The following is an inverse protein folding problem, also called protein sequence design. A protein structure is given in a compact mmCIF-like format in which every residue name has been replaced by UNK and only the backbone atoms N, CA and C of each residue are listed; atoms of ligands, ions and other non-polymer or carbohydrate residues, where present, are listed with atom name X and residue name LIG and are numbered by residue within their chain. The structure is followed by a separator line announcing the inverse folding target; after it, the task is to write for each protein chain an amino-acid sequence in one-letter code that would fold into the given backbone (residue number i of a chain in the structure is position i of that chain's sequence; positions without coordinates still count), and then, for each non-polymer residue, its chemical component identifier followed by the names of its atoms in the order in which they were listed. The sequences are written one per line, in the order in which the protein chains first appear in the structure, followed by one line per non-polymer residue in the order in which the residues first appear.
data_IF_796766219708
#
_entry.id   IF_796766219708
#
_cell.length_a   1.000
_cell.length_b   1.000
_cell.length_c   1.000
_cell.angle_alpha   90.00
_cell.angle_beta   90.00
_cell.angle_gamma   90.00
#
_symmetry.space_group_name_H-M   'P 1'
#
loop_
_entity.id
_entity.type
_entity.pdbx_description
1 polymer ?
#
# COMPACT_ATOMS: atom_id res chain seq x y z
N UNK A 1 -15.00 21.59 -0.43
CA UNK A 1 -15.42 19.95 0.12
C UNK A 1 -14.99 19.17 -1.10
N UNK A 2 -15.12 19.29 -2.09
CA UNK A 2 -14.40 18.93 -3.45
C UNK A 2 -12.43 18.82 -2.63
N UNK A 3 -11.93 20.09 -2.23
CA UNK A 3 -10.29 20.18 -2.11
C UNK A 3 -10.41 19.48 -0.68
N UNK A 4 -11.41 18.79 0.19
CA UNK A 4 -11.15 17.77 1.06
C UNK A 4 -11.09 15.93 0.76
N UNK A 5 -12.01 16.35 -0.16
CA UNK A 5 -12.00 15.09 -0.69
C UNK A 5 -10.64 14.26 -1.86
N UNK A 6 -9.90 15.83 -1.93
CA UNK A 6 -8.70 15.07 -3.29
C UNK A 6 -7.77 15.79 -2.19
N UNK A 7 -7.60 15.96 -1.06
CA UNK A 7 -6.64 16.26 0.08
C UNK A 7 -6.74 14.76 0.42
N UNK A 8 -7.75 13.79 1.01
CA UNK A 8 -7.75 12.41 1.72
C UNK A 8 -7.03 11.87 0.07
N UNK A 9 -7.79 11.44 -0.57
CA UNK A 9 -6.90 10.98 -1.95
C UNK A 9 -5.92 10.79 -1.84
N UNK A 10 -5.00 12.44 -1.68
CA UNK A 10 -3.70 12.27 -1.82
C UNK A 10 -2.88 11.39 -1.06
N UNK A 11 -3.62 11.58 0.08
CA UNK A 11 -2.85 11.33 1.86
C UNK A 11 -3.05 9.99 1.45
N UNK A 12 -3.93 9.39 0.97
CA UNK A 12 -4.31 7.71 0.89
C UNK A 12 -3.20 7.14 -0.52
N UNK A 13 -3.20 7.72 -1.11
CA UNK A 13 -2.15 7.30 -2.17
C UNK A 13 -0.58 7.63 -1.98
N UNK A 14 -0.10 8.34 -1.02
CA UNK A 14 0.68 8.79 -0.71
C UNK A 14 0.78 7.26 0.74
N UNK A 15 0.34 7.09 1.14
CA UNK A 15 0.66 6.28 2.52
C UNK A 15 0.68 4.58 1.58
N UNK A 16 -0.31 4.66 0.93
CA UNK A 16 0.01 3.09 -0.19
C UNK A 16 0.58 2.96 -0.46
N UNK A 17 1.23 4.03 -1.04
CA UNK A 17 2.65 4.25 -1.96
C UNK A 17 3.57 4.27 -0.99
N UNK A 18 3.57 4.36 0.27
CA UNK A 18 5.03 3.81 1.41
C UNK A 18 4.34 2.19 1.46
N UNK A 19 3.36 2.42 1.62
CA UNK A 19 3.49 0.63 2.30
C UNK A 19 3.34 -0.14 0.20
N UNK A 20 3.59 0.12 -0.49
CA UNK A 20 3.86 -0.57 -1.49
C UNK A 20 5.23 -0.27 -1.33
N UNK A 21 6.27 0.46 -1.17
CA UNK A 21 8.04 0.90 -1.08
C UNK A 21 8.60 -0.35 -0.45
N UNK A 22 7.88 -1.38 0.76
CA UNK A 22 8.37 -2.19 1.04
C UNK A 22 8.78 -3.52 0.09
N UNK A 23 7.62 -3.53 -0.59
CA UNK A 23 8.14 -4.59 -1.88
C UNK A 23 9.69 -4.57 -3.22
N UNK A 24 8.96 -2.53 -3.05
CA UNK A 24 10.20 -2.49 -4.15
C UNK A 24 11.56 -2.41 -2.96
N UNK A 25 11.72 -1.68 -1.84
CA UNK A 25 13.06 -2.06 -0.94
C UNK A 25 13.38 -3.47 -0.86
N UNK A 26 12.23 -4.21 -0.60
CA UNK A 26 12.92 -6.00 -0.54
C UNK A 26 13.43 -6.38 -1.65
N UNK A 27 13.14 -6.00 -3.05
CA UNK A 27 13.54 -6.68 -4.07
C UNK A 27 14.86 -6.14 -4.34
N UNK A 28 14.96 -4.68 -4.41
CA UNK A 28 16.48 -4.31 -4.86
C UNK A 28 17.61 -5.04 -3.57
N UNK A 29 17.09 -4.95 -2.17
CA UNK A 29 18.08 -5.12 -1.14
C UNK A 29 18.51 -6.59 -1.89
N UNK A 30 17.63 -7.68 -1.60
CA UNK A 30 18.24 -9.02 -1.98
C UNK A 30 19.09 -8.81 -3.70
N UNK A 31 18.34 -8.50 -4.54
CA UNK A 31 19.59 -8.23 -5.88
C UNK A 31 20.60 -7.74 -5.95
N UNK A 32 20.90 -6.19 -5.28
CA UNK A 32 21.78 -5.72 -5.20
C UNK A 32 22.40 -5.43 -4.13
N UNK A 33 21.77 -4.69 -3.00
CA UNK A 33 22.32 -3.99 -2.17
C UNK A 33 22.93 -4.89 -1.16
N UNK A 34 22.54 -6.38 -1.02
CA UNK A 34 23.21 -7.67 -0.16
C UNK A 34 24.27 -8.15 -0.24
N UNK A 35 24.80 -7.88 -1.89
CA UNK A 35 26.14 -8.15 -2.66
C UNK A 35 27.39 -7.17 -2.09
N UNK A 36 26.89 -5.95 -1.81
CA UNK A 36 27.91 -4.34 -1.18
C UNK A 36 28.86 -4.52 0.22
N UNK A 37 29.88 -4.77 0.14
CA UNK A 37 30.95 -4.72 1.04
C UNK A 37 30.03 -4.42 2.54
N UNK A 38 30.20 -4.50 3.72
CA UNK A 38 29.88 -4.02 4.62
C UNK A 38 29.93 -2.47 5.23
N UNK A 39 31.38 -2.52 4.82
CA UNK A 39 32.09 -0.95 5.33
C UNK A 39 31.25 -0.03 4.13
N UNK A 40 30.30 -0.31 3.40
CA UNK A 40 29.72 0.56 2.25
C UNK A 40 29.03 1.65 2.88
N UNK A 41 29.26 2.73 3.04
CA UNK A 41 28.15 3.87 3.47
C UNK A 41 26.63 3.39 2.87
N UNK A 42 26.55 3.63 1.43
CA UNK A 42 25.35 3.20 0.98
C UNK A 42 24.46 2.31 1.04
N UNK A 43 24.94 0.96 1.68
CA UNK A 43 24.48 -0.44 2.49
C UNK A 43 24.10 -0.11 3.48
N UNK A 44 24.72 0.74 4.44
CA UNK A 44 24.36 1.15 5.56
C UNK A 44 23.35 1.78 5.40
N UNK A 45 23.07 3.12 4.93
CA UNK A 45 21.91 3.88 4.75
C UNK A 45 20.59 3.82 4.38
N UNK A 46 20.73 2.28 3.10
CA UNK A 46 20.01 1.31 2.51
C UNK A 46 19.45 0.71 3.50
N UNK A 47 19.90 -0.26 4.21
CA UNK A 47 19.54 -0.99 5.54
C UNK A 47 18.35 -0.46 6.24
N UNK A 48 19.02 1.00 7.06
CA UNK A 48 18.37 1.83 7.54
C UNK A 48 17.07 2.18 7.14
N UNK A 49 16.93 2.98 5.85
CA UNK A 49 16.17 3.06 5.35
C UNK A 49 14.57 1.98 4.92
N UNK A 50 15.03 1.02 4.39
CA UNK A 50 13.93 -0.40 4.17
C UNK A 50 13.74 -0.91 5.92
N UNK A 51 14.92 -0.51 6.92
CA UNK A 51 14.39 -2.08 8.03
C UNK A 51 13.02 -0.49 8.81
N UNK A 52 13.15 0.74 8.28
CA UNK A 52 12.00 2.16 8.47
C UNK A 52 10.93 1.76 7.63
N UNK A 53 10.91 1.26 6.45
CA UNK A 53 9.54 1.24 5.58
C UNK A 53 9.25 -0.62 6.04
N UNK A 54 10.09 -1.62 6.33
CA UNK A 54 9.36 -2.69 6.46
C UNK A 54 8.65 -3.04 7.68
N UNK A 55 9.27 -1.92 9.00
CA UNK A 55 8.65 -1.87 10.12
C UNK A 55 7.52 -1.43 10.48
N UNK A 56 7.67 -0.24 9.78
CA UNK A 56 6.00 0.82 9.85
C UNK A 56 5.44 0.12 8.96
N UNK A 57 5.54 -0.44 7.83
CA UNK A 57 4.38 -1.07 6.85
C UNK A 57 3.34 -1.15 7.19
N UNK A 58 2.60 -1.96 8.20
CA UNK A 58 1.26 -2.04 8.65
C UNK A 58 0.94 -0.45 9.00
N UNK A 59 1.75 0.27 9.80
CA UNK A 59 1.21 1.71 10.10
C UNK A 59 0.76 2.37 8.32
N UNK A 60 1.62 2.51 7.77
CA UNK A 60 1.14 2.80 6.19
C UNK A 60 0.21 2.39 5.67
N UNK A 61 -0.27 0.66 5.17
CA UNK A 61 -1.36 -0.20 4.92
C UNK A 61 -2.47 0.27 6.14
N UNK A 62 -2.43 0.61 7.29
CA UNK A 62 -3.49 0.97 8.56
C UNK A 62 -4.02 2.37 7.75
N UNK A 63 -3.21 3.20 7.91
CA UNK A 63 -3.71 4.64 7.78
C UNK A 63 -3.64 4.98 6.33
N UNK A 64 -3.19 4.30 5.07
CA UNK A 64 -3.95 4.25 3.85
C UNK A 64 -5.64 3.75 3.90
N UNK A 65 -5.95 2.68 4.49
CA UNK A 65 -7.33 1.93 4.72
C UNK A 65 -8.00 2.98 5.51
N UNK A 66 -7.27 3.34 6.69
CA UNK A 66 -8.51 4.88 7.17
C UNK A 66 -8.76 6.55 6.02
N UNK A 67 -7.54 6.39 5.59
CA UNK A 67 -7.82 7.96 4.81
C UNK A 67 -8.82 7.14 3.26
N UNK A 68 -8.68 6.07 3.03
CA UNK A 68 -9.32 5.84 2.17
C UNK A 68 -11.32 5.51 2.09
N UNK A 69 -11.30 4.72 3.55
CA UNK A 69 -12.51 5.08 4.04
C UNK A 69 -12.99 6.05 4.21
N UNK A 70 -12.20 7.54 4.57
CA UNK A 70 -12.80 8.24 5.05
C UNK A 70 -13.42 9.66 3.43
N UNK A 71 -12.34 9.07 2.78
CA UNK A 71 -12.60 9.42 1.04
C UNK A 71 -13.68 9.66 0.13
N UNK A 72 -13.90 7.94 0.30
CA UNK A 72 -14.82 7.26 0.03
C UNK A 72 -16.50 7.68 0.90
N UNK A 73 -16.34 8.02 2.29
CA UNK A 73 -17.78 8.49 2.40
C UNK A 73 -17.79 9.93 2.45
N UNK A 74 -17.34 10.68 2.31
CA UNK A 74 -16.65 11.86 1.53
C UNK A 74 -17.96 11.73 0.29
N UNK A 75 -16.55 11.47 -0.64
CA UNK A 75 -17.47 11.09 -1.66
C UNK A 75 -19.21 10.37 -2.24
N UNK A 76 -19.46 9.96 -1.13
CA UNK A 76 -20.84 8.88 -1.39
C UNK A 76 -21.71 10.37 -0.71
N UNK A 77 -21.73 10.95 0.04
CA UNK A 77 -22.49 11.91 0.82
C UNK A 77 -22.51 13.30 -0.01
N UNK A 78 -21.43 13.36 -0.85
CA UNK A 78 -21.31 14.71 -2.08
C UNK A 78 -21.64 14.29 -3.62
N UNK A 79 -22.06 12.83 -3.80
CA UNK A 79 -22.53 11.87 -4.99
C UNK A 79 -21.64 11.82 -5.97
N UNK A 80 -19.96 12.07 -5.51
CA UNK A 80 -19.04 12.29 -6.36
C UNK A 80 -18.05 10.63 -6.79
N UNK A 81 -18.87 10.07 -6.70
CA UNK A 81 -18.31 8.23 -6.44
C UNK A 81 -18.68 7.90 -7.58
N UNK A 82 -17.48 7.65 -8.25
CA UNK A 82 -16.90 6.66 -9.40
C UNK A 82 -16.50 5.10 -9.29
N UNK A 83 -16.87 4.39 -10.27
CA UNK A 83 -17.20 3.10 -10.32
C UNK A 83 -15.22 2.66 -10.14
N UNK A 84 -14.51 3.32 -10.54
CA UNK A 84 -13.25 2.64 -10.45
C UNK A 84 -12.76 2.99 -9.12
N UNK A 85 -13.36 4.14 -8.51
CA UNK A 85 -12.96 4.16 -7.14
C UNK A 85 -13.57 3.24 -6.27
N UNK A 86 -14.96 2.83 -6.63
CA UNK A 86 -15.47 1.41 -5.69
C UNK A 86 -14.82 0.12 -5.99
N UNK A 87 -14.69 0.00 -6.93
CA UNK A 87 -13.13 -0.98 -7.57
C UNK A 87 -12.04 -1.06 -6.57
N UNK A 88 -11.47 0.31 -6.78
CA UNK A 88 -10.17 0.25 -6.08
C UNK A 88 -10.59 -0.17 -4.35
N UNK A 89 -12.09 0.70 -4.11
CA UNK A 89 -11.93 0.93 -2.32
C UNK A 89 -11.75 -0.27 -1.61
N UNK A 90 -12.69 -1.89 -2.60
CA UNK A 90 -13.16 -3.16 -2.26
C UNK A 90 -11.81 -3.46 -2.62
N UNK A 91 -10.71 -3.55 -3.32
CA UNK A 91 -9.54 -4.39 -3.41
C UNK A 91 -8.84 -3.86 -1.92
N UNK A 92 -8.68 -2.53 -1.57
CA UNK A 92 -8.05 -2.21 -0.97
C UNK A 92 -8.67 -2.86 0.46
N UNK A 93 -10.22 -2.96 0.91
CA UNK A 93 -10.38 -3.61 1.87
C UNK A 93 -10.14 -5.08 1.66
N UNK A 94 -10.25 -5.57 0.86
CA UNK A 94 -9.67 -7.30 0.64
C UNK A 94 -8.06 -7.57 0.91
N UNK A 95 -7.20 -6.06 0.42
CA UNK A 95 -6.05 -6.57 0.51
C UNK A 95 -5.49 -6.32 2.11
N UNK A 96 -6.14 -5.08 2.85
CA UNK A 96 -6.12 -4.90 4.33
C UNK A 96 -6.74 -6.21 5.00
N UNK A 97 -7.47 -6.97 5.05
CA UNK A 97 -8.18 -8.36 5.52
C UNK A 97 -7.13 -9.16 5.28
N UNK A 98 -6.75 -9.58 4.21
CA UNK A 98 -5.64 -10.10 3.96
C UNK A 98 -4.39 -9.67 4.71
N UNK A 99 -3.91 -8.84 4.89
CA UNK A 99 -2.74 -8.21 5.77
C UNK A 99 -3.19 -8.60 7.15
N UNK A 100 -4.24 -8.32 7.69
CA UNK A 100 -4.47 -8.30 8.99
C UNK A 100 -4.48 -10.15 9.40
N UNK A 101 -5.24 -10.58 8.29
CA UNK A 101 -5.31 -12.74 8.68
C UNK A 101 -3.73 -13.27 8.79
N UNK A 102 -2.84 -12.17 7.63
CA UNK A 102 -1.52 -12.77 7.99
C UNK A 102 -0.85 -12.54 9.24
N UNK A 103 -0.84 -11.24 9.78
CA UNK A 103 -0.24 -10.28 11.04
C UNK A 103 -0.73 -11.77 12.05
N UNK A 104 -2.18 -11.89 12.49
CA UNK A 104 -2.66 -12.80 13.38
C UNK A 104 -2.50 -13.96 13.07
N UNK A 105 -2.09 -14.64 11.87
CA UNK A 105 -1.98 -16.58 11.97
C UNK A 105 -0.37 -16.37 12.41
N UNK A 106 -1.15 -17.69 13.49
CA UNK A 106 0.33 -18.14 14.37
C UNK A 106 1.39 -19.03 13.26
N UNK A 107 1.22 -19.23 12.10
CA UNK A 107 1.85 -19.67 11.10
C UNK A 107 1.31 -19.06 9.59
N UNK A 108 2.51 -18.35 8.90
CA UNK A 108 2.37 -17.72 7.96
C UNK A 108 2.61 -18.87 6.83
N UNK A 109 1.17 -19.30 5.89
CA UNK A 109 2.11 -20.10 4.68
C UNK A 109 2.24 -19.35 3.26
N UNK A 110 2.84 -20.26 2.42
CA UNK A 110 3.41 -19.31 1.21
C UNK A 110 1.76 -18.77 0.61
N UNK A 111 0.86 -19.79 0.33
CA UNK A 111 -0.28 -19.33 0.37
C UNK A 111 -0.91 -18.08 0.46
N UNK A 112 -0.72 -17.63 1.96
CA UNK A 112 -1.34 -16.70 2.56
C UNK A 112 -0.45 -15.18 1.91
N UNK A 113 0.41 -15.54 1.82
CA UNK A 113 1.90 -14.68 1.04
C UNK A 113 1.40 -14.14 -0.18
N UNK A 114 0.95 -15.27 -1.38
CA UNK A 114 0.91 -15.29 -2.18
C UNK A 114 -0.37 -14.34 -3.08
N UNK A 115 -1.60 -14.44 -1.86
CA UNK A 115 -2.94 -13.90 -2.11
C UNK A 115 -2.82 -12.45 -1.67
N UNK A 116 -2.45 -12.21 -0.37
CA UNK A 116 -1.61 -10.82 -0.12
C UNK A 116 -1.04 -10.14 -1.15
N UNK A 117 0.39 -10.77 -2.05
CA UNK A 117 0.71 -9.90 -2.86
C UNK A 117 0.05 -9.90 -4.46
N UNK A 118 -0.70 -10.49 -4.27
CA UNK A 118 -2.07 -10.57 -5.53
C UNK A 118 -2.86 -9.57 -5.74
N UNK A 119 -3.16 -9.66 -4.24
CA UNK A 119 -4.26 -8.52 -4.27
C UNK A 119 -3.73 -7.06 -4.19
N UNK A 120 -2.33 -6.91 -3.69
CA UNK A 120 -1.85 -5.33 -3.99
C UNK A 120 -1.73 -5.27 -4.96
N UNK A 121 -1.28 -6.00 -6.19
CA UNK A 121 -0.69 -6.17 -7.25
C UNK A 121 -2.05 -5.73 -8.12
N UNK A 122 -3.30 -6.29 -7.82
CA UNK A 122 -4.75 -5.83 -8.76
C UNK A 122 -5.06 -4.82 -8.03
N UNK A 123 -4.73 -4.36 -7.17
CA UNK A 123 -5.42 -3.04 -6.36
C UNK A 123 -4.20 -2.14 -7.05
N UNK A 124 -2.75 -2.22 -7.01
CA UNK A 124 -1.83 -0.97 -7.95
C UNK A 124 -2.59 -0.88 -9.15
N UNK A 125 -2.51 -1.93 -10.05
CA UNK A 125 -3.67 -1.86 -11.14
C UNK A 125 -4.81 -1.20 -11.28
N UNK A 126 -5.73 -1.40 -10.18
CA UNK A 126 -7.36 -0.55 -10.02
C UNK A 126 -6.98 0.78 -9.66
N UNK A 127 -6.17 1.12 -9.09
CA UNK A 127 -5.74 2.23 -8.33
C UNK A 127 -5.06 3.55 -9.37
N UNK A 128 -4.10 2.44 -10.45
CA UNK A 128 -3.66 3.39 -11.71
C UNK A 128 -4.89 4.04 -12.74
N UNK A 129 -5.81 2.92 -12.91
CA UNK A 129 -7.07 3.21 -13.75
C UNK A 129 -7.60 4.09 -13.24
N UNK A 130 -8.01 4.52 -11.75
CA UNK A 130 -8.88 5.58 -10.95
C UNK A 130 -8.83 6.30 -11.24
N UNK A 131 -7.27 6.37 -11.09
CA UNK A 131 -6.59 7.78 -10.77
C UNK A 131 -6.40 8.42 -12.32
N UNK A 132 -6.19 7.58 -13.25
CA UNK A 132 -5.89 8.15 -14.31
C UNK A 132 -7.56 8.85 -15.06
N UNK A 133 -8.45 8.10 -14.93
CA UNK A 133 -9.32 7.97 -16.11
C UNK A 133 -10.66 8.40 -14.93
N UNK A 134 -10.48 8.42 -13.46
CA UNK A 134 -11.55 8.87 -12.71
C UNK A 134 -12.99 8.30 -12.58
N UNK A 135 -13.16 7.32 -13.82
CA UNK A 135 -14.95 7.20 -14.18
C UNK A 135 -15.25 6.27 -13.25
#
# INVERSE_FOLDING_TARGET
MVEIGELLGILTAVLFGGAILNFCVKFVNRKWVMKLPKESKFKQGYTSVMKFLVKNHRFFGFGAAALMVAHVVVQILFRWVSITGLITAGLAVVTVVLGVVMFKAKKRTPAMLWAHRGSVIALIAAFVVHVVTRI
#
